data_IF_133839475202
#
_entry.id   IF_133839475202
#
_cell.length_a   1.000
_cell.length_b   1.000
_cell.length_c   1.000
_cell.angle_alpha   90.00
_cell.angle_beta   90.00
_cell.angle_gamma   90.00
#
_symmetry.space_group_name_H-M   'P 1'
#
loop_
_entity.id
_entity.type
_entity.pdbx_description
1 polymer ?
#
# COMPACT_ATOMS: atom_id res chain seq x y z
N UNK A 1 15.77 -7.32 -34.57
CA UNK A 1 14.74 -8.10 -33.66
C UNK A 1 15.69 -8.40 -32.43
N UNK A 2 15.53 -7.17 -31.25
CA UNK A 2 16.20 -6.32 -30.13
C UNK A 2 15.91 -7.58 -29.06
N UNK A 3 16.88 -7.94 -28.39
CA UNK A 3 16.83 -9.06 -27.09
C UNK A 3 16.87 -8.23 -26.11
N UNK A 4 16.36 -7.06 -26.19
CA UNK A 4 16.04 -6.36 -25.15
C UNK A 4 14.53 -6.00 -24.46
N UNK A 5 13.35 -6.52 -25.68
CA UNK A 5 12.08 -7.37 -25.44
C UNK A 5 12.06 -8.56 -25.16
N UNK A 6 12.63 -9.61 -25.31
CA UNK A 6 12.58 -11.00 -24.49
C UNK A 6 12.67 -10.74 -23.36
N UNK A 7 13.37 -9.65 -22.55
CA UNK A 7 13.45 -9.73 -21.02
C UNK A 7 12.10 -9.32 -20.15
N UNK A 8 11.22 -8.71 -21.23
CA UNK A 8 10.25 -7.81 -20.60
C UNK A 8 9.11 -9.07 -20.50
N UNK A 9 9.28 -9.95 -21.20
CA UNK A 9 8.19 -11.17 -21.22
C UNK A 9 8.35 -11.77 -19.79
N UNK A 10 7.57 -11.23 -18.70
CA UNK A 10 7.11 -11.73 -17.07
C UNK A 10 8.12 -12.29 -16.72
N UNK A 11 8.30 -11.32 -15.60
CA UNK A 11 8.86 -11.44 -13.94
C UNK A 11 7.61 -11.41 -13.66
N UNK A 12 6.73 -12.41 -13.11
CA UNK A 12 5.18 -12.02 -12.62
C UNK A 12 6.13 -11.06 -10.97
N UNK A 13 4.92 -10.55 -10.87
CA UNK A 13 5.20 -9.42 -9.92
C UNK A 13 5.65 -10.97 -8.39
N UNK A 14 6.26 -10.35 -7.38
CA UNK A 14 6.09 -11.31 -5.91
C UNK A 14 5.06 -10.81 -5.30
N UNK A 15 3.70 -11.14 -5.75
CA UNK A 15 2.71 -10.31 -4.83
C UNK A 15 2.93 -10.93 -3.43
N UNK A 16 3.04 -12.22 -3.03
CA UNK A 16 3.40 -12.65 -1.72
C UNK A 16 4.53 -11.82 -0.90
N UNK A 17 5.31 -11.32 -1.48
CA UNK A 17 7.02 -10.80 -1.17
C UNK A 17 6.43 -9.73 -0.85
N UNK A 18 5.23 -8.43 -1.42
CA UNK A 18 4.95 -7.65 -1.75
C UNK A 18 3.98 -7.44 -0.52
N UNK A 19 2.85 -8.59 -0.19
CA UNK A 19 1.84 -8.67 0.83
C UNK A 19 2.91 -8.55 2.36
N UNK A 20 4.13 -9.49 2.22
CA UNK A 20 5.09 -9.61 3.31
C UNK A 20 5.59 -8.45 3.91
N UNK A 21 5.81 -7.43 2.63
CA UNK A 21 6.93 -6.29 3.03
C UNK A 21 5.87 -4.93 3.06
N UNK A 22 4.87 -4.84 3.07
CA UNK A 22 3.59 -3.79 3.18
C UNK A 22 2.46 -4.15 4.37
N UNK A 23 2.80 -5.68 5.17
CA UNK A 23 2.45 -5.85 6.29
C UNK A 23 3.03 -5.10 7.56
N UNK A 24 1.96 -4.56 8.20
CA UNK A 24 2.10 -3.40 8.97
C UNK A 24 3.07 -2.37 8.61
N UNK A 25 3.19 -1.84 7.50
CA UNK A 25 3.76 -0.36 6.96
C UNK A 25 3.01 0.35 7.29
N UNK A 26 3.34 1.40 7.91
CA UNK A 26 3.05 2.90 7.71
C UNK A 26 2.64 3.45 6.55
N UNK A 27 1.51 4.17 6.26
CA UNK A 27 1.10 5.17 5.02
C UNK A 27 1.37 6.42 5.50
N UNK A 28 2.36 7.47 4.85
CA UNK A 28 3.16 8.58 5.54
C UNK A 28 2.12 9.25 4.55
N UNK A 29 1.66 8.74 3.57
CA UNK A 29 1.24 9.99 2.28
C UNK A 29 1.00 9.50 1.11
N UNK A 30 0.25 10.04 0.07
CA UNK A 30 0.02 9.86 -1.20
C UNK A 30 0.01 10.60 -2.18
N UNK A 31 0.24 10.57 -3.32
CA UNK A 31 0.10 11.72 -4.32
C UNK A 31 -0.09 11.03 -5.72
N UNK A 32 -0.74 11.33 -6.52
CA UNK A 32 -1.94 10.90 -7.71
C UNK A 32 -1.00 12.40 -8.55
N UNK A 33 -0.54 11.38 -10.10
CA UNK A 33 -0.11 12.35 -10.72
C UNK A 33 -0.97 11.44 -12.06
N UNK A 34 -2.34 12.17 -12.44
CA UNK A 34 -3.30 11.54 -13.60
C UNK A 34 -2.90 12.06 -14.95
N UNK A 35 -1.62 12.68 -14.85
CA UNK A 35 -1.45 13.35 -16.40
C UNK A 35 -0.21 12.06 -16.48
N UNK A 36 0.71 11.82 -15.54
CA UNK A 36 1.61 10.53 -16.21
C UNK A 36 0.96 9.20 -15.56
N UNK A 37 -0.48 8.78 -15.29
CA UNK A 37 -0.59 8.33 -14.97
C UNK A 37 -0.37 7.06 -13.76
N UNK A 38 0.40 7.67 -12.58
CA UNK A 38 1.34 7.67 -11.65
C UNK A 38 0.57 8.01 -10.44
N UNK A 39 0.95 6.65 -9.43
CA UNK A 39 0.53 7.12 -7.66
C UNK A 39 1.76 6.46 -7.10
N UNK A 40 2.25 7.57 -7.06
CA UNK A 40 2.82 7.88 -5.22
C UNK A 40 2.67 7.27 -3.97
N UNK A 41 2.61 6.58 -3.08
CA UNK A 41 2.61 6.09 -1.76
C UNK A 41 4.09 6.01 -0.77
N UNK A 42 4.08 7.11 -0.08
CA UNK A 42 5.45 6.87 0.73
C UNK A 42 4.88 6.09 2.32
N UNK A 43 5.72 5.44 2.25
CA UNK A 43 5.38 3.97 3.34
C UNK A 43 6.70 4.02 4.46
N UNK A 44 6.70 3.83 5.74
CA UNK A 44 7.73 3.31 6.52
C UNK A 44 7.10 1.70 6.63
N UNK A 45 8.31 0.76 6.05
CA UNK A 45 7.90 -0.47 5.96
C UNK A 45 9.05 -1.34 7.36
N UNK A 46 8.52 -2.38 7.53
CA UNK A 46 9.14 -3.43 8.78
C UNK A 46 10.30 -4.14 7.84
N UNK A 47 11.81 -3.81 7.72
CA UNK A 47 12.88 -3.91 7.23
C UNK A 47 13.88 -4.05 7.85
N UNK A 48 15.06 -5.15 7.66
CA UNK A 48 16.28 -5.69 7.96
C UNK A 48 17.29 -5.88 6.97
N UNK A 49 18.41 -4.99 6.92
CA UNK A 49 19.52 -5.64 6.51
C UNK A 49 20.09 -6.65 6.66
N UNK A 50 20.88 -7.05 5.43
CA UNK A 50 21.75 -8.41 6.07
C UNK A 50 22.56 -8.85 7.48
N UNK A 51 23.01 -7.48 7.18
CA UNK A 51 24.17 -6.92 8.52
C UNK A 51 24.50 -5.93 8.57
N UNK A 52 24.32 -5.61 10.27
CA UNK A 52 24.43 -3.90 10.85
C UNK A 52 22.96 -3.71 11.46
N UNK A 53 23.22 -2.66 11.55
CA UNK A 53 21.80 -1.84 12.20
C UNK A 53 20.69 -1.86 11.32
N UNK A 54 19.44 -1.76 11.87
CA UNK A 54 18.37 -1.40 11.10
C UNK A 54 18.56 -0.12 10.05
N UNK A 55 18.66 -0.38 9.26
CA UNK A 55 18.33 0.84 8.34
C UNK A 55 16.61 1.92 8.18
N UNK A 56 16.74 2.93 7.76
CA UNK A 56 15.69 3.65 7.05
C UNK A 56 15.09 3.17 7.08
N UNK A 57 13.97 2.46 7.59
CA UNK A 57 12.67 1.79 6.57
C UNK A 57 11.80 2.98 5.78
N UNK A 58 12.07 4.03 5.40
CA UNK A 58 11.02 4.78 4.55
C UNK A 58 11.60 4.36 3.23
N UNK A 59 10.69 4.28 2.49
CA UNK A 59 10.68 3.79 1.12
C UNK A 59 9.40 4.73 0.26
N UNK A 60 9.24 4.48 -1.04
CA UNK A 60 8.35 5.15 -1.44
C UNK A 60 8.09 4.68 -2.63
N UNK A 61 6.61 3.67 -2.94
CA UNK A 61 6.00 2.93 -4.08
C UNK A 61 5.46 3.78 -4.56
N UNK A 62 5.99 3.91 -6.11
CA UNK A 62 5.32 4.47 -7.65
C UNK A 62 4.66 3.56 -8.22
N UNK A 63 3.48 3.53 -8.20
CA UNK A 63 2.92 2.46 -9.62
C UNK A 63 2.71 3.30 -10.86
N UNK A 64 3.14 2.28 -12.17
CA UNK A 64 2.85 3.18 -12.90
C UNK A 64 1.74 2.41 -13.92
N UNK A 65 1.12 3.11 -15.42
CA UNK A 65 0.20 3.18 -16.06
C UNK A 65 -1.42 3.01 -15.14
N UNK A 66 -1.43 3.23 -14.35
CA UNK A 66 -2.65 3.53 -13.04
C UNK A 66 -4.19 3.69 -14.09
N UNK A 67 -5.15 3.07 -14.21
CA UNK A 67 -5.71 2.67 -15.25
C UNK A 67 -7.10 3.74 -14.60
N UNK A 68 -7.01 3.21 -12.84
CA UNK A 68 -8.56 3.54 -11.97
C UNK A 68 -7.89 3.61 -10.88
N UNK A 69 -8.45 5.09 -9.99
CA UNK A 69 -8.73 4.68 -8.41
C UNK A 69 -9.87 4.43 -7.61
N UNK A 70 -9.98 4.35 -7.16
CA UNK A 70 -11.49 4.01 -6.07
C UNK A 70 -11.18 4.56 -4.96
N UNK A 71 -12.20 5.05 -3.83
CA UNK A 71 -11.54 5.14 -2.53
C UNK A 71 -13.04 5.58 -1.57
N UNK A 72 -13.16 4.59 -0.65
CA UNK A 72 -14.23 5.06 0.22
C UNK A 72 -13.65 5.77 1.70
N UNK A 73 -14.05 6.91 1.90
CA UNK A 73 -13.49 7.80 3.09
C UNK A 73 -15.20 7.15 4.29
N UNK A 74 -15.36 6.72 5.10
CA UNK A 74 -16.46 6.59 5.72
C UNK A 74 -16.48 6.78 7.10
N UNK A 75 -17.72 6.94 8.30
CA UNK A 75 -17.77 6.44 9.60
C UNK A 75 -19.03 5.96 9.93
N UNK A 76 -18.90 4.82 10.90
CA UNK A 76 -20.11 4.68 10.95
C UNK A 76 -20.08 4.57 12.77
N UNK A 77 -21.36 4.57 13.31
CA UNK A 77 -21.09 4.57 14.66
C UNK A 77 -22.26 3.70 15.33
N UNK A 78 -22.22 3.30 16.96
CA UNK A 78 -23.20 1.82 16.61
C UNK A 78 -24.14 2.16 16.40
N UNK A 79 -24.81 3.84 16.44
CA UNK A 79 -26.21 3.87 16.34
C UNK A 79 -26.95 4.36 15.53
N UNK A 80 -25.43 4.42 14.51
CA UNK A 80 -26.46 4.92 12.62
C UNK A 80 -26.68 4.04 11.99
N UNK A 81 -27.53 4.20 11.40
CA UNK A 81 -28.32 3.24 10.50
C UNK A 81 -28.25 2.59 9.02
N UNK A 82 -27.05 4.20 8.79
CA UNK A 82 -26.27 3.92 7.27
C UNK A 82 -24.61 4.49 7.37
N UNK A 83 -23.87 4.26 7.30
CA UNK A 83 -22.49 4.89 7.31
C UNK A 83 -22.48 5.84 6.68
N UNK A 84 -22.06 7.13 7.63
CA UNK A 84 -21.45 8.30 6.80
C UNK A 84 -20.52 8.19 5.98
N UNK A 85 -20.79 8.68 4.54
CA UNK A 85 -20.08 8.63 3.47
C UNK A 85 -19.26 10.01 3.31
N UNK A 86 -18.07 10.48 3.46
CA UNK A 86 -17.56 11.88 3.33
C UNK A 86 -17.17 12.14 2.08
N UNK A 87 -17.40 13.56 1.61
CA UNK A 87 -16.72 13.57 0.49
C UNK A 87 -15.54 14.06 0.05
N UNK A 88 -14.95 13.02 -0.85
CA UNK A 88 -13.34 12.81 -1.49
C UNK A 88 -12.85 13.02 -2.97
N UNK A 89 -11.95 13.55 -3.04
CA UNK A 89 -11.33 13.38 -4.72
C UNK A 89 -10.28 12.81 -4.93
N UNK A 90 -9.92 12.72 -6.19
CA UNK A 90 -8.60 12.19 -6.32
C UNK A 90 -7.81 12.96 -6.19
N UNK A 91 -7.35 14.41 -6.14
CA UNK A 91 -6.79 15.46 -5.94
C UNK A 91 -6.59 15.61 -4.03
N UNK A 92 -7.85 15.09 -3.16
CA UNK A 92 -7.97 15.70 -2.13
C UNK A 92 -7.62 14.01 -1.36
N UNK A 93 -7.39 13.17 -2.16
CA UNK A 93 -7.00 11.94 -1.74
C UNK A 93 -5.97 11.95 -0.80
N UNK A 94 -4.74 12.38 -0.83
CA UNK A 94 -3.48 12.12 -0.26
C UNK A 94 -3.65 13.58 1.30
N UNK A 95 -4.37 14.36 1.49
CA UNK A 95 -4.70 15.36 2.19
C UNK A 95 -5.47 14.32 3.31
N UNK A 96 -6.80 13.33 3.07
CA UNK A 96 -7.82 12.02 3.61
C UNK A 96 -6.44 11.26 4.32
N UNK A 97 -5.39 10.78 3.25
CA UNK A 97 -4.52 9.84 4.24
C UNK A 97 -3.39 10.70 5.04
N UNK A 98 -3.18 12.05 4.56
CA UNK A 98 -2.42 13.16 6.17
C UNK A 98 -3.44 12.43 7.08
N UNK A 99 -4.38 13.00 7.02
CA UNK A 99 -5.58 13.23 8.18
C UNK A 99 -5.50 11.64 8.83
N UNK A 100 -5.43 10.89 8.74
CA UNK A 100 -5.07 9.74 9.71
C UNK A 100 -3.94 9.49 10.64
N UNK A 101 -2.93 10.28 10.12
CA UNK A 101 -1.71 10.77 11.00
C UNK A 101 -0.68 9.41 10.83
N UNK A 102 -0.50 9.15 9.79
CA UNK A 102 0.33 8.06 9.45
C UNK A 102 0.14 6.95 10.58
N UNK A 103 -1.15 6.56 9.92
CA UNK A 103 -1.37 5.11 10.87
C UNK A 103 -1.44 3.81 9.81
N UNK A 104 -0.92 2.83 10.62
CA UNK A 104 -0.40 1.49 9.52
C UNK A 104 -1.21 1.13 8.79
N UNK A 105 -0.79 0.44 7.52
CA UNK A 105 -2.04 -0.13 6.54
C UNK A 105 -2.76 -1.34 6.90
N UNK A 106 -4.14 -1.33 7.71
CA UNK A 106 -4.95 -2.32 7.93
C UNK A 106 -4.70 -3.36 6.69
N UNK A 107 -4.69 -4.84 6.01
CA UNK A 107 -5.00 -5.45 5.34
C UNK A 107 -3.83 -6.83 5.84
N UNK A 108 -4.18 -7.83 5.04
CA UNK A 108 -2.88 -9.05 5.22
C UNK A 108 -2.49 -9.37 3.85
N UNK A 109 -3.06 -8.93 3.08
CA UNK A 109 -3.01 -9.16 1.49
C UNK A 109 -3.38 -7.80 0.92
N UNK A 110 -2.57 -7.19 -0.03
CA UNK A 110 -2.58 -5.66 -0.46
C UNK A 110 -2.50 -5.87 -1.93
N UNK A 111 -1.86 -6.38 -2.46
CA UNK A 111 -1.41 -7.02 -4.27
C UNK A 111 -2.37 -8.29 -4.36
N UNK A 112 -3.06 -8.11 -5.91
CA UNK A 112 -4.16 -9.02 -6.12
C UNK A 112 -5.33 -9.67 -5.60
N UNK A 113 -5.44 -8.94 -4.63
CA UNK A 113 -6.50 -9.32 -3.52
C UNK A 113 -7.96 -9.63 -4.17
N UNK A 114 -8.63 -10.26 -4.21
CA UNK A 114 -9.70 -11.37 -4.29
C UNK A 114 -11.02 -9.58 -4.54
N UNK A 115 -12.14 -10.32 -4.95
CA UNK A 115 -13.56 -9.00 -5.05
C UNK A 115 -13.91 -8.87 -3.59
N UNK A 116 -13.65 -9.57 -2.92
CA UNK A 116 -14.57 -9.38 -1.36
C UNK A 116 -14.66 -8.31 -0.99
N UNK A 117 -13.25 -7.53 -0.38
CA UNK A 117 -13.61 -6.30 0.30
C UNK A 117 -13.96 -5.31 -0.90
N UNK A 118 -13.65 -5.27 -2.24
CA UNK A 118 -14.12 -4.21 -3.30
C UNK A 118 -15.84 -4.49 -3.29
N UNK A 119 -16.42 -5.79 -3.12
CA UNK A 119 -17.88 -6.13 -3.22
C UNK A 119 -18.27 -5.45 -1.79
N UNK A 120 -17.51 -5.20 -0.66
CA UNK A 120 -18.54 -4.48 0.50
C UNK A 120 -18.41 -3.02 0.41
N UNK A 121 -17.43 -2.55 -0.22
CA UNK A 121 -17.78 -0.96 -0.08
C UNK A 121 -17.61 -0.23 -1.12
N UNK A 122 -17.88 -0.88 -2.68
CA UNK A 122 -17.93 -0.31 -4.09
C UNK A 122 -19.39 0.61 -3.76
N UNK A 123 -20.28 -0.05 -2.90
CA UNK A 123 -21.49 0.97 -2.94
C UNK A 123 -21.35 2.05 -2.21
N UNK A 124 -20.37 2.11 -1.35
CA UNK A 124 -20.09 3.36 -0.51
C UNK A 124 -19.10 4.48 -0.74
N UNK A 125 -18.89 4.36 -2.02
CA UNK A 125 -17.67 5.11 -2.63
C UNK A 125 -17.62 6.45 -2.33
N UNK A 126 -16.76 7.64 -2.04
CA UNK A 126 -16.21 8.56 -2.02
C UNK A 126 -16.00 9.21 -3.40
N UNK A 127 -15.40 8.39 -4.23
CA UNK A 127 -15.13 8.80 -5.44
C UNK A 127 -14.43 7.37 -6.21
N UNK A 128 -14.73 7.30 -7.31
CA UNK A 128 -14.25 6.02 -8.43
C UNK A 128 -13.93 6.88 -10.09
N UNK A 129 -12.73 6.88 -10.03
CA UNK A 129 -11.96 7.69 -11.34
C UNK A 129 -11.17 6.90 -12.14
N UNK A 130 -11.78 6.94 -13.02
CA UNK A 130 -10.66 6.15 -14.21
C UNK A 130 -10.01 6.92 -14.44
N UNK A 131 -8.30 7.23 -14.67
CA UNK A 131 -7.21 7.99 -15.06
C UNK A 131 -7.07 7.59 -16.46
N UNK A 132 -7.07 6.05 -17.06
CA UNK A 132 -6.52 5.73 -18.31
C UNK A 132 -7.20 4.60 -18.49
N UNK A 133 -7.45 4.41 -20.36
CA UNK A 133 -7.97 3.81 -20.75
C UNK A 133 -7.04 2.17 -20.67
N UNK A 134 -6.10 1.75 -20.04
CA UNK A 134 -4.84 0.67 -19.97
C UNK A 134 -5.80 -0.13 -19.30
N UNK A 135 -5.76 -1.57 -19.68
CA UNK A 135 -6.06 -3.03 -19.14
C UNK A 135 -4.96 -2.70 -17.63
N UNK A 136 -5.20 -3.06 -16.53
CA UNK A 136 -4.54 -2.73 -15.84
C UNK A 136 -3.59 -4.49 -15.72
N UNK A 137 -2.75 -4.26 -14.82
CA UNK A 137 -1.97 -5.65 -14.74
C UNK A 137 -2.52 -6.16 -13.42
N UNK A 138 -2.47 -5.32 -12.45
CA UNK A 138 -2.39 -5.71 -10.69
C UNK A 138 -3.46 -4.72 -10.60
N UNK A 139 -3.60 -4.98 -8.69
CA UNK A 139 -4.51 -4.10 -8.03
C UNK A 139 -4.02 -4.38 -6.68
N UNK A 140 -3.69 -2.82 -6.06
CA UNK A 140 -3.27 -2.68 -4.64
C UNK A 140 -4.59 -2.46 -4.05
N UNK A 141 -4.79 -3.19 -3.09
CA UNK A 141 -6.38 -2.47 -1.91
C UNK A 141 -5.43 -2.57 -0.60
N UNK A 142 -5.72 -1.37 0.34
CA UNK A 142 -5.57 -0.94 1.60
C UNK A 142 -6.40 -0.39 1.78
N UNK A 143 -6.75 -0.30 3.64
CA UNK A 143 -7.24 0.20 4.38
C UNK A 143 -6.77 1.40 5.35
N UNK A 144 -6.88 2.23 5.89
CA UNK A 144 -6.61 3.27 6.88
C UNK A 144 -8.37 3.27 7.94
N UNK A 145 -7.56 3.00 9.47
CA UNK A 145 -8.88 2.93 10.16
C UNK A 145 -8.30 3.87 11.74
N UNK A 146 -9.46 5.01 11.96
CA UNK A 146 -9.30 5.25 13.71
C UNK A 146 -9.45 4.88 14.62
N UNK A 147 -9.07 5.20 16.13
CA UNK A 147 -9.21 4.46 17.14
C UNK A 147 -11.11 4.41 17.17
N UNK A 148 -11.60 4.81 18.30
CA UNK A 148 -12.85 4.09 19.24
C UNK A 148 -13.72 4.95 17.67
N UNK A 149 -15.00 4.83 17.30
CA UNK A 149 -16.03 4.60 16.59
C UNK A 149 -15.23 5.69 15.10
N UNK A 150 -14.22 5.00 14.29
CA UNK A 150 -13.19 5.08 13.81
C UNK A 150 -13.90 5.92 11.94
N UNK A 151 -13.00 6.67 11.78
CA UNK A 151 -13.18 6.66 10.35
C UNK A 151 -12.15 5.75 9.92
N UNK A 152 -13.03 5.26 8.52
CA UNK A 152 -12.31 4.16 7.93
C UNK A 152 -11.85 4.59 6.55
N UNK A 153 -10.90 4.32 5.82
CA UNK A 153 -10.76 4.89 4.24
C UNK A 153 -10.30 3.44 3.42
N UNK A 154 -10.45 3.35 3.01
CA UNK A 154 -10.14 2.26 1.96
C UNK A 154 -10.25 2.58 0.37
N UNK A 155 -8.65 2.45 0.08
CA UNK A 155 -8.35 2.68 -1.43
C UNK A 155 -7.73 1.37 -2.14
N UNK A 156 -8.36 1.68 -3.61
CA UNK A 156 -8.39 0.39 -4.65
C UNK A 156 -7.79 1.20 -5.45
N UNK A 157 -6.27 0.32 -5.98
CA UNK A 157 -5.58 1.26 -7.39
C UNK A 157 -5.19 -0.02 -8.21
N UNK A 158 -5.96 0.44 -9.42
CA UNK A 158 -5.84 -0.55 -10.90
C UNK A 158 -3.97 0.04 -11.21
N UNK A 159 -3.08 -1.17 -11.85
CA UNK A 159 -1.61 -0.09 -12.57
C UNK A 159 -1.70 -1.51 -13.59
N UNK A 160 0.04 -0.98 -13.78
CA UNK A 160 0.73 -1.87 -14.80
C UNK A 160 1.77 -2.63 -14.10
N UNK A 161 2.45 -1.87 -13.32
CA UNK A 161 4.25 -1.82 -12.68
C UNK A 161 4.14 -1.36 -11.79
N UNK A 162 5.24 -1.85 -10.50
CA UNK A 162 5.60 -0.78 -9.73
C UNK A 162 7.32 -0.64 -9.26
N UNK A 163 7.57 0.00 -9.06
CA UNK A 163 9.30 0.23 -8.74
C UNK A 163 9.12 0.95 -6.94
N UNK A 164 10.18 0.75 -6.48
CA UNK A 164 10.63 0.78 -4.97
C UNK A 164 11.75 2.01 -5.01
N UNK A 165 11.60 3.13 -4.36
CA UNK A 165 12.42 4.03 -4.19
C UNK A 165 13.31 3.82 -2.32
N UNK A 166 14.53 4.11 -2.16
CA UNK A 166 14.49 4.10 -0.34
C UNK A 166 14.41 5.72 -0.48
N UNK A 167 14.58 6.13 0.98
CA UNK A 167 14.41 7.78 1.40
C UNK A 167 15.29 8.55 0.65
N UNK A 168 16.37 8.14 0.68
CA UNK A 168 17.75 9.01 -0.22
C UNK A 168 17.63 8.76 -1.69
N UNK A 169 15.94 8.30 -2.63
CA UNK A 169 16.15 8.66 -3.81
C UNK A 169 16.85 7.44 -4.58
N UNK A 170 17.32 6.53 -4.04
CA UNK A 170 17.89 4.79 -4.99
C UNK A 170 16.86 4.25 -4.78
N UNK A 171 17.28 3.68 -6.23
CA UNK A 171 15.93 2.89 -6.45
C UNK A 171 16.01 1.34 -6.15
N UNK A 172 15.06 0.35 -4.80
CA UNK A 172 15.20 -0.61 -4.66
C UNK A 172 14.86 -1.27 -5.58
N UNK A 173 15.89 -2.86 -5.23
CA UNK A 173 14.96 -4.01 -6.60
C UNK A 173 13.72 -4.07 -5.46
N UNK A 174 12.94 -5.21 -6.51
CA UNK A 174 11.73 -5.77 -6.01
C UNK A 174 12.08 -7.18 -4.65
N UNK A 175 13.48 -8.11 -5.11
CA UNK A 175 13.41 -8.97 -4.79
C UNK A 175 14.61 -8.32 -2.85
N UNK A 176 14.99 -7.12 -3.21
CA UNK A 176 16.12 -6.95 -2.26
C UNK A 176 15.15 -6.11 -0.95
N UNK A 177 13.81 -5.46 -1.55
CA UNK A 177 12.64 -5.08 -0.75
C UNK A 177 11.95 -6.21 0.19
N UNK A 178 11.55 -7.07 -0.52
CA UNK A 178 11.16 -8.64 -0.09
C UNK A 178 11.50 -9.58 0.71
N UNK A 179 13.41 -9.17 0.75
CA UNK A 179 14.15 -9.99 1.44
C UNK A 179 14.13 -9.07 2.37
N UNK A 180 14.57 -7.93 3.00
CA UNK A 180 14.71 -7.00 3.82
C UNK A 180 12.86 -7.31 5.21
N UNK A 181 11.97 -6.74 4.47
CA UNK A 181 10.90 -7.98 5.12
C UNK A 181 10.77 -8.86 5.79
N UNK A 182 10.92 -9.86 4.52
CA UNK A 182 10.96 -11.75 4.94
C UNK A 182 12.09 -11.93 6.48
N UNK A 183 13.42 -10.90 6.31
CA UNK A 183 14.24 -11.21 7.11
C UNK A 183 13.98 -10.41 8.27
N UNK A 184 12.87 -9.21 8.68
CA UNK A 184 12.24 -8.47 9.77
C UNK A 184 11.46 -9.65 10.41
N UNK A 185 10.61 -10.68 9.50
CA UNK A 185 9.82 -11.20 10.02
C UNK A 185 9.94 -12.25 10.60
N UNK A 186 11.08 -12.84 10.08
CA UNK A 186 11.91 -13.68 10.91
C UNK A 186 12.38 -13.87 11.94
N UNK A 187 13.20 -12.78 11.90
CA UNK A 187 13.67 -11.94 13.23
C UNK A 187 12.70 -11.97 14.41
N UNK A 188 11.47 -11.24 14.11
CA UNK A 188 10.42 -11.01 14.97
C UNK A 188 9.71 -12.10 15.50
N UNK A 189 9.62 -13.18 14.66
CA UNK A 189 9.18 -14.57 15.24
C UNK A 189 10.19 -15.19 16.17
N UNK A 190 11.39 -15.13 16.10
CA UNK A 190 12.70 -15.45 17.03
C UNK A 190 12.88 -14.46 18.03
N UNK A 191 11.91 -13.42 18.25
CA UNK A 191 12.11 -12.47 19.17
C UNK A 191 13.19 -12.03 19.47
N UNK A 192 14.05 -11.48 17.98
CA UNK A 192 14.79 -10.43 18.20
C UNK A 192 14.66 -8.84 18.30
N UNK A 193 15.69 -8.98 19.82
CA UNK A 193 15.43 -6.97 20.27
C UNK A 193 15.56 -6.68 19.51
N UNK A 194 15.98 -6.30 17.82
CA UNK A 194 15.79 -5.50 16.76
C UNK A 194 14.28 -5.20 16.53
N UNK A 195 13.46 -6.29 16.41
CA UNK A 195 12.51 -6.32 15.78
C UNK A 195 11.02 -5.93 17.08
N UNK A 196 11.76 -5.52 18.35
CA UNK A 196 10.41 -5.49 19.41
C UNK A 196 9.71 -3.99 19.55
N UNK A 197 8.81 -3.86 18.46
CA UNK A 197 8.11 -2.50 18.10
C UNK A 197 7.31 -2.36 19.03
N UNK A 198 6.57 -1.41 20.10
CA UNK A 198 5.67 -1.29 20.71
C UNK A 198 4.25 -1.40 19.97
N UNK A 199 4.05 -1.06 18.62
CA UNK A 199 3.01 -0.79 17.72
C UNK A 199 3.04 -2.41 16.97
N UNK A 200 3.83 -3.07 16.80
CA UNK A 200 3.53 -4.40 16.22
C UNK A 200 3.31 -5.57 16.75
N UNK A 201 2.15 -6.30 16.35
CA UNK A 201 1.74 -7.48 17.32
C UNK A 201 3.04 -8.23 17.82
N UNK A 202 2.80 -8.61 18.56
CA UNK A 202 3.65 -9.60 19.35
C UNK A 202 4.30 -11.30 18.65
N UNK A 203 5.39 -11.74 18.89
CA UNK A 203 5.11 -13.04 18.26
C UNK A 203 4.60 -13.85 18.47
N UNK A 204 3.73 -14.92 17.84
CA UNK A 204 2.87 -15.80 18.66
C UNK A 204 3.53 -17.20 18.78
#
# INVERSE_FOLDING_TARGET
>A
MDASRALLDTLELDTAGLNTALAEATCLGLVVDAADARLRIDLEVLTLPVNGQPADGRVSLTLSGVSRVAASLRQQRWDDLEPHIFPLTLDTLGDAIAGFGGGALHGWDFIDVDDSGWALWRELLSFDTTISDRTPAHVLEFSQQEGTDPRELDVRVWFEDVTIETADGSLLGLDEFVAGARRWWKAHDSCDPRTMLPDVAPPM
#
